data_IF_293191779004
#
_entry.id   IF_293191779004
#
_cell.length_a   1.000
_cell.length_b   1.000
_cell.length_c   1.000
_cell.angle_alpha   90.00
_cell.angle_beta   90.00
_cell.angle_gamma   90.00
#
_symmetry.space_group_name_H-M   'P 1'
#
loop_
_entity.id
_entity.type
_entity.pdbx_description
1 polymer ?
#
# COMPACT_ATOMS: atom_id res chain seq x y z
N UNK A 1 24.07 45.27 -18.46
CA UNK A 1 22.92 45.17 -18.44
C UNK A 1 22.07 44.41 -18.84
N UNK A 2 22.03 44.69 -20.38
CA UNK A 2 21.51 44.02 -21.51
C UNK A 2 21.83 42.56 -21.55
N UNK A 3 22.71 41.75 -21.14
CA UNK A 3 23.27 40.36 -20.98
C UNK A 3 22.60 39.78 -19.31
N UNK A 4 22.50 39.93 -18.27
CA UNK A 4 21.89 40.03 -17.35
C UNK A 4 20.05 39.73 -17.31
N UNK A 5 19.85 40.28 -17.94
CA UNK A 5 18.25 40.24 -18.29
C UNK A 5 17.80 39.01 -19.33
N UNK A 6 18.78 38.48 -20.40
CA UNK A 6 18.81 37.96 -21.16
C UNK A 6 18.83 36.20 -20.08
N UNK A 7 19.70 36.17 -18.91
CA UNK A 7 19.77 35.01 -18.58
C UNK A 7 18.56 34.61 -17.54
N UNK A 8 18.23 35.70 -17.06
CA UNK A 8 17.01 35.91 -16.17
C UNK A 8 15.81 34.94 -16.61
N UNK A 9 15.44 35.75 -18.02
CA UNK A 9 14.36 35.34 -18.57
C UNK A 9 14.71 33.49 -19.25
N UNK A 10 15.87 33.17 -19.83
CA UNK A 10 16.12 31.88 -19.88
C UNK A 10 15.93 30.97 -18.62
N UNK A 11 16.85 31.49 -17.48
CA UNK A 11 16.00 30.59 -16.04
C UNK A 11 14.92 30.65 -15.67
N UNK A 12 13.80 31.55 -15.93
CA UNK A 12 12.75 31.59 -15.72
C UNK A 12 12.00 30.63 -16.73
N UNK A 13 12.15 30.63 -17.67
CA UNK A 13 11.41 29.79 -18.83
C UNK A 13 11.87 28.64 -18.72
N UNK A 14 12.96 28.27 -17.72
CA UNK A 14 13.15 26.99 -17.30
C UNK A 14 12.64 26.37 -16.67
N UNK A 15 12.16 26.95 -15.48
CA UNK A 15 11.78 26.59 -14.26
C UNK A 15 10.16 26.49 -14.46
N UNK A 16 9.71 27.27 -16.06
CA UNK A 16 8.63 26.81 -16.29
C UNK A 16 7.70 25.37 -16.95
N UNK A 17 8.89 24.58 -17.43
CA UNK A 17 8.65 23.41 -18.07
C UNK A 17 8.70 22.72 -16.87
N UNK A 18 9.12 22.39 -15.88
CA UNK A 18 9.24 21.48 -14.91
C UNK A 18 8.06 20.78 -14.04
N UNK A 19 6.72 21.76 -14.32
CA UNK A 19 5.82 21.44 -13.56
C UNK A 19 4.24 20.88 -13.86
N UNK A 20 4.43 19.64 -14.80
CA UNK A 20 3.39 19.45 -15.54
C UNK A 20 3.88 18.04 -15.95
N UNK A 21 4.60 16.95 -15.12
CA UNK A 21 4.41 15.86 -14.97
C UNK A 21 3.42 15.19 -13.86
N UNK A 22 2.92 14.32 -14.74
CA UNK A 22 1.22 13.88 -14.05
C UNK A 22 1.97 12.82 -13.16
N UNK A 23 1.77 13.26 -11.96
CA UNK A 23 2.50 11.65 -10.61
C UNK A 23 1.30 11.17 -11.17
N UNK A 24 2.34 9.69 -11.30
CA UNK A 24 1.97 8.00 -11.59
C UNK A 24 1.00 7.86 -10.04
N UNK A 25 -0.16 7.39 -10.31
CA UNK A 25 -0.73 6.58 -9.49
C UNK A 25 0.13 4.97 -9.17
N UNK A 26 -0.26 4.59 -7.79
CA UNK A 26 0.13 4.01 -7.25
C UNK A 26 -0.33 2.69 -6.38
N UNK A 27 -0.08 1.55 -6.59
CA UNK A 27 -0.89 0.40 -6.87
C UNK A 27 0.09 -0.51 -5.61
N UNK A 28 -0.04 -0.61 -4.74
CA UNK A 28 0.54 -1.45 -3.87
C UNK A 28 -0.08 -3.22 -3.24
N UNK A 29 0.16 -3.77 -3.57
CA UNK A 29 -0.54 -5.29 -3.29
C UNK A 29 -0.04 -5.49 -2.36
N UNK A 30 -0.31 -6.58 -1.35
CA UNK A 30 0.57 -7.61 -0.17
C UNK A 30 -0.53 -8.48 -0.27
N UNK A 31 -0.01 -9.94 -1.02
CA UNK A 31 -0.63 -11.16 -0.79
C UNK A 31 0.10 -11.78 0.61
N UNK A 32 -1.58 -12.08 1.52
CA UNK A 32 -1.04 -12.65 3.02
C UNK A 32 -0.55 -14.23 2.92
N UNK A 33 -0.09 -14.93 3.33
CA UNK A 33 0.99 -16.46 3.37
C UNK A 33 0.71 -16.80 1.79
N UNK A 34 1.30 -15.91 0.66
CA UNK A 34 1.64 -16.34 -0.45
C UNK A 34 3.21 -16.83 -0.17
N UNK A 35 3.28 -18.20 -0.70
CA UNK A 35 4.62 -18.76 -1.03
C UNK A 35 5.13 -18.15 -2.08
N UNK A 36 6.65 -18.19 -2.58
CA UNK A 36 7.10 -17.33 -3.19
C UNK A 36 7.23 -18.65 -4.64
N UNK A 37 6.62 -19.67 -4.57
CA UNK A 37 6.78 -20.84 -5.27
C UNK A 37 5.35 -20.84 -6.07
N UNK A 38 3.91 -20.15 -5.23
CA UNK A 38 2.73 -19.99 -6.00
C UNK A 38 2.29 -19.29 -7.01
N UNK A 39 3.62 -18.54 -7.36
CA UNK A 39 3.44 -17.96 -9.02
C UNK A 39 3.97 -18.44 -9.84
N UNK A 40 2.87 -18.34 -10.95
CA UNK A 40 3.67 -19.42 -11.91
C UNK A 40 5.15 -18.50 -12.56
N UNK A 41 5.35 -17.63 -12.52
CA UNK A 41 6.58 -16.76 -12.92
C UNK A 41 7.59 -17.12 -12.46
N UNK A 42 7.32 -17.66 -10.78
CA UNK A 42 8.46 -18.46 -10.47
C UNK A 42 8.71 -20.06 -10.41
N UNK A 43 7.31 -20.53 -11.20
CA UNK A 43 7.75 -21.76 -11.80
C UNK A 43 6.46 -22.59 -11.24
N UNK A 44 5.68 -22.15 -9.97
CA UNK A 44 4.21 -22.88 -9.83
C UNK A 44 3.30 -23.47 -11.07
N UNK A 45 2.58 -24.38 -10.47
CA UNK A 45 1.56 -25.33 -11.18
C UNK A 45 0.28 -24.65 -11.15
N UNK A 46 0.13 -23.67 -10.28
CA UNK A 46 -0.86 -22.61 -10.14
C UNK A 46 -1.05 -21.40 -11.55
N UNK A 47 -1.93 -21.64 -12.55
CA UNK A 47 -1.72 -20.26 -13.16
C UNK A 47 -2.47 -19.18 -12.74
N UNK A 48 -1.31 -17.93 -13.11
CA UNK A 48 -1.63 -16.98 -12.52
C UNK A 48 -1.15 -15.80 -13.72
N UNK A 49 -1.58 -15.97 -14.75
CA UNK A 49 -1.64 -15.06 -16.31
C UNK A 49 -1.20 -13.71 -16.18
N UNK A 50 -2.24 -12.60 -14.95
CA UNK A 50 -1.88 -11.78 -15.39
C UNK A 50 -0.90 -11.44 -13.92
N UNK A 51 -0.61 -12.00 -13.04
CA UNK A 51 0.86 -12.16 -12.08
C UNK A 51 2.15 -11.82 -13.08
N UNK A 52 1.59 -12.97 -14.00
CA UNK A 52 2.98 -13.25 -14.80
C UNK A 52 3.13 -12.02 -15.92
N UNK A 53 1.90 -12.23 -16.48
CA UNK A 53 1.92 -10.83 -16.97
C UNK A 53 3.03 -9.33 -16.45
N UNK A 54 2.74 -9.34 -15.65
CA UNK A 54 3.06 -8.31 -14.55
C UNK A 54 4.76 -8.44 -14.17
N UNK A 55 5.20 -9.43 -14.38
CA UNK A 55 6.06 -9.89 -14.07
C UNK A 55 7.17 -10.25 -15.55
N UNK A 56 6.80 -10.22 -15.93
CA UNK A 56 7.22 -10.34 -18.07
C UNK A 56 7.54 -8.73 -18.32
N UNK A 57 6.53 -8.22 -17.53
CA UNK A 57 6.50 -6.32 -18.10
C UNK A 57 7.39 -5.45 -17.34
N UNK A 58 7.51 -6.24 -16.18
CA UNK A 58 8.25 -5.37 -14.84
C UNK A 58 9.12 -5.89 -14.32
N UNK A 59 9.69 -5.16 -13.34
CA UNK A 59 10.70 -6.05 -12.80
C UNK A 59 10.17 -7.20 -11.42
N UNK A 60 11.01 -8.24 -12.04
CA UNK A 60 11.08 -9.40 -11.42
C UNK A 60 12.27 -9.27 -9.91
N UNK A 61 11.89 -10.06 -8.83
CA UNK A 61 12.97 -9.94 -7.86
C UNK A 61 13.10 -11.26 -7.76
N UNK A 62 14.46 -12.19 -7.65
CA UNK A 62 14.76 -13.36 -7.57
C UNK A 62 15.19 -13.75 -5.73
N UNK A 63 15.73 -12.36 -5.39
CA UNK A 63 16.27 -12.51 -3.79
C UNK A 63 15.07 -11.22 -3.06
N UNK A 64 14.26 -11.56 -2.81
CA UNK A 64 13.36 -10.57 -1.89
C UNK A 64 13.06 -11.05 -0.74
N UNK A 65 13.26 -10.78 0.79
CA UNK A 65 12.74 -11.21 1.65
C UNK A 65 12.02 -10.54 2.68
N UNK A 66 10.80 -10.70 3.38
CA UNK A 66 10.04 -10.40 4.16
C UNK A 66 10.13 -10.86 5.36
N UNK A 67 9.59 -10.48 6.39
CA UNK A 67 9.94 -10.97 7.71
C UNK A 67 9.25 -12.26 8.45
N UNK A 68 8.82 -12.70 7.96
CA UNK A 68 8.08 -14.18 7.95
C UNK A 68 7.06 -14.31 8.68
N UNK A 69 6.00 -12.82 9.00
CA UNK A 69 5.03 -13.03 10.05
C UNK A 69 4.43 -11.68 9.65
N UNK A 70 2.91 -11.89 9.48
CA UNK A 70 2.08 -11.02 9.00
C UNK A 70 2.07 -9.11 9.35
N UNK A 71 1.91 -9.25 10.92
CA UNK A 71 2.18 -7.67 10.95
C UNK A 71 3.35 -7.03 11.22
N UNK A 72 4.64 -7.81 11.10
CA UNK A 72 6.07 -7.77 11.25
C UNK A 72 6.24 -7.06 10.03
N UNK A 73 5.86 -8.17 8.56
CA UNK A 73 5.44 -7.98 7.29
C UNK A 73 5.28 -6.28 6.82
N UNK A 74 3.82 -6.26 7.56
CA UNK A 74 2.99 -5.03 7.23
C UNK A 74 3.52 -3.84 7.83
N UNK A 75 4.36 -3.98 9.09
CA UNK A 75 4.98 -2.58 9.27
C UNK A 75 5.97 -2.15 8.72
N UNK A 76 6.92 -3.27 8.05
CA UNK A 76 8.14 -3.20 7.63
C UNK A 76 7.92 -2.52 6.05
N UNK A 77 6.87 -3.00 5.34
CA UNK A 77 6.29 -2.44 4.20
C UNK A 77 5.58 -0.95 4.24
N UNK A 78 5.21 -0.88 4.90
CA UNK A 78 4.55 0.51 5.61
C UNK A 78 5.43 1.55 5.79
N UNK A 79 6.83 1.51 6.60
CA UNK A 79 7.70 2.87 6.89
C UNK A 79 8.61 2.41 6.67
N UNK A 80 9.44 1.58 5.85
CA UNK A 80 10.76 0.89 5.37
C UNK A 80 11.60 0.36 6.27
N UNK A 81 10.80 0.61 7.69
CA UNK A 81 11.64 0.22 8.90
C UNK A 81 11.92 -1.05 9.41
N UNK A 82 12.52 -2.28 9.89
CA UNK A 82 12.57 -3.30 10.53
C UNK A 82 11.27 -3.38 11.58
N UNK A 83 10.37 -4.02 12.09
CA UNK A 83 9.35 -3.22 13.20
C UNK A 83 9.49 -3.24 14.16
N UNK A 84 10.39 -3.62 14.51
CA UNK A 84 11.19 -3.24 16.47
C UNK A 84 11.73 -1.63 16.01
N UNK A 85 12.41 -1.45 15.13
CA UNK A 85 12.36 -0.20 14.83
C UNK A 85 11.08 0.54 14.98
N UNK A 86 10.30 0.50 14.24
CA UNK A 86 8.99 1.20 13.89
C UNK A 86 7.81 1.22 15.45
N UNK A 87 8.72 0.54 16.20
CA UNK A 87 8.10 0.54 17.79
C UNK A 87 7.29 -0.53 17.08
N UNK A 88 7.46 -1.70 16.85
CA UNK A 88 6.34 -2.89 16.50
C UNK A 88 4.70 -2.37 15.74
N UNK A 89 3.73 -3.12 16.23
CA UNK A 89 2.38 -3.05 15.49
C UNK A 89 1.77 -1.38 16.56
N UNK A 90 2.41 -0.86 16.85
CA UNK A 90 1.93 0.24 17.47
C UNK A 90 2.39 1.92 16.67
N UNK A 91 3.41 1.07 15.61
CA UNK A 91 3.93 2.13 14.73
C UNK A 91 4.31 3.54 15.27
N UNK A 92 4.83 3.16 16.55
CA UNK A 92 4.60 4.81 17.65
C UNK A 92 6.45 5.23 16.89
N UNK A 93 7.04 4.89 16.13
CA UNK A 93 8.06 5.40 15.74
C UNK A 93 8.33 5.35 13.89
N UNK A 94 8.71 6.95 13.47
CA UNK A 94 8.53 6.79 11.32
C UNK A 94 7.21 7.59 11.31
N UNK A 95 7.26 7.42 9.92
CA UNK A 95 6.29 7.83 8.69
C UNK A 95 6.09 6.48 8.04
N UNK A 96 4.61 6.42 7.97
CA UNK A 96 4.36 5.38 6.90
C UNK A 96 3.62 5.84 5.51
N UNK A 97 3.70 4.68 4.75
CA UNK A 97 3.75 5.84 3.16
C UNK A 97 3.01 6.35 2.51
N UNK A 98 1.20 6.49 3.61
CA UNK A 98 0.27 6.92 3.43
C UNK A 98 0.55 8.59 4.18
N UNK A 99 1.17 8.64 5.47
CA UNK A 99 1.49 10.01 5.61
C UNK A 99 2.66 10.85 4.84
N UNK A 100 3.66 9.99 3.81
CA UNK A 100 4.75 10.72 3.19
C UNK A 100 3.64 11.12 1.88
N UNK A 101 2.85 10.02 1.63
CA UNK A 101 2.23 10.30 0.15
C UNK A 101 1.35 11.35 0.42
N UNK A 102 0.81 11.53 1.31
CA UNK A 102 -0.64 12.61 1.87
C UNK A 102 0.34 13.82 2.24
N UNK A 103 1.17 14.02 2.19
CA UNK A 103 2.49 15.40 2.62
C UNK A 103 2.55 15.83 0.90
N UNK A 104 2.50 14.66 -0.08
CA UNK A 104 2.59 14.64 -1.22
C UNK A 104 1.72 14.96 -2.40
N UNK A 105 0.22 15.60 -1.67
CA UNK A 105 -0.76 15.59 -2.07
C UNK A 105 -1.70 14.44 -3.19
N UNK A 106 -1.32 13.32 -2.53
CA UNK A 106 -1.85 12.20 -3.26
C UNK A 106 -2.96 11.77 -2.09
N UNK A 107 -3.96 11.28 -2.97
CA UNK A 107 -5.30 10.49 -1.97
C UNK A 107 -4.84 9.19 -1.71
N UNK A 108 -4.72 8.61 -0.56
CA UNK A 108 -4.39 7.37 0.10
C UNK A 108 -5.33 6.81 0.34
N UNK A 109 -5.66 5.53 -0.08
CA UNK A 109 -6.76 4.33 0.60
C UNK A 109 -5.79 3.11 0.55
N UNK A 110 -6.33 2.19 1.42
CA UNK A 110 -6.20 1.08 1.60
C UNK A 110 -7.45 0.04 1.65
N UNK A 111 -7.25 -1.13 1.48
CA UNK A 111 -8.26 -1.85 1.39
C UNK A 111 -8.03 -3.58 2.31
N UNK A 112 -8.63 -3.88 2.89
CA UNK A 112 -8.06 -5.15 3.43
C UNK A 112 -7.64 -5.70 4.57
N UNK A 113 -6.82 -6.37 5.04
CA UNK A 113 -6.22 -6.48 6.37
C UNK A 113 -5.43 -5.82 7.02
N UNK A 114 -5.50 -5.33 7.71
CA UNK A 114 -4.33 -4.42 8.82
C UNK A 114 -3.52 -4.70 9.63
N UNK A 115 -3.90 -5.59 10.62
CA UNK A 115 -3.38 -6.52 11.52
C UNK A 115 -2.37 -5.80 12.48
N UNK A 116 -2.47 -4.61 12.68
CA UNK A 116 -1.46 -3.82 13.69
C UNK A 116 -2.54 -2.42 14.64
N UNK A 117 -1.91 -1.95 15.29
CA UNK A 117 -2.86 -1.35 16.41
C UNK A 117 -3.89 -0.02 15.88
N UNK A 118 -4.44 0.57 16.37
CA UNK A 118 -5.22 1.71 16.00
C UNK A 118 -5.74 1.41 14.46
N UNK A 119 -6.17 2.11 13.92
CA UNK A 119 -6.76 2.04 12.36
C UNK A 119 -6.06 3.05 11.56
N UNK A 120 -6.24 2.29 10.40
CA UNK A 120 -5.18 2.78 8.93
C UNK A 120 -5.36 4.38 9.05
N UNK A 121 -6.17 5.06 9.47
CA UNK A 121 -6.74 6.65 9.13
C UNK A 121 -5.71 7.55 9.87
N UNK A 122 -5.49 6.78 11.68
CA UNK A 122 -4.78 7.25 12.40
C UNK A 122 -3.11 7.54 11.67
N UNK A 123 -2.86 6.63 10.74
CA UNK A 123 -1.67 6.42 9.91
C UNK A 123 -1.82 7.09 8.86
N UNK A 124 -2.20 8.02 8.10
CA UNK A 124 -2.54 8.45 7.24
C UNK A 124 -3.48 8.32 5.93
N UNK A 125 -3.82 7.19 6.13
CA UNK A 125 -4.77 6.67 4.91
C UNK A 125 -6.35 7.70 5.07
N UNK A 126 -6.47 8.47 3.85
CA UNK A 126 -7.60 9.18 4.05
C UNK A 126 -9.18 8.13 3.73
N UNK A 127 -8.86 6.87 3.29
CA UNK A 127 -10.28 6.02 3.09
C UNK A 127 -9.12 4.63 3.37
N UNK A 128 -10.07 4.14 4.16
CA UNK A 128 -10.04 2.42 4.80
C UNK A 128 -11.20 2.09 4.88
N UNK A 129 -11.21 0.27 3.95
CA UNK A 129 -12.53 -0.68 4.07
C UNK A 129 -11.40 -2.00 4.26
N UNK A 130 -12.02 -2.34 5.14
CA UNK A 130 -11.56 -3.74 6.19
C UNK A 130 -11.23 -4.65 7.28
N UNK A 131 -10.51 -5.17 8.02
CA UNK A 131 -10.45 -6.00 8.82
C UNK A 131 -9.25 -5.14 9.70
N UNK A 132 -9.69 -5.38 11.12
CA UNK A 132 -8.44 -4.66 12.20
C UNK A 132 -8.04 -6.30 12.23
N UNK A 133 -8.51 -7.07 12.75
CA UNK A 133 -7.86 -8.46 13.27
C UNK A 133 -6.94 -9.44 12.43
N UNK A 134 -6.02 -9.87 12.89
CA UNK A 134 -4.96 -10.60 11.97
C UNK A 134 -5.55 -12.12 11.33
N UNK A 135 -6.26 -12.24 11.37
CA UNK A 135 -7.50 -13.33 10.63
C UNK A 135 -9.04 -12.94 11.07
N UNK A 136 -9.94 -12.88 10.24
CA UNK A 136 -11.46 -13.32 9.59
C UNK A 136 -12.00 -14.40 8.97
N UNK A 137 -13.10 -14.46 9.48
CA UNK A 137 -13.93 -16.13 8.43
C UNK A 137 -13.76 -15.32 7.07
N UNK A 138 -13.66 -15.71 6.26
CA UNK A 138 -13.87 -15.33 4.46
C UNK A 138 -15.16 -15.43 4.18
N UNK A 139 -16.36 -15.87 5.19
CA UNK A 139 -17.72 -15.96 4.92
C UNK A 139 -18.79 -15.54 5.19
N UNK A 140 -18.12 -14.83 6.85
CA UNK A 140 -19.08 -14.10 8.05
C UNK A 140 -18.75 -12.80 8.47
N UNK A 141 -17.30 -12.67 7.83
CA UNK A 141 -16.77 -11.42 8.20
C UNK A 141 -16.62 -11.85 9.94
N UNK A 142 -15.84 -10.31 10.59
CA UNK A 142 -16.07 -10.36 12.43
C UNK A 142 -16.18 -9.01 12.35
N UNK A 143 -16.57 -8.99 13.82
CA UNK A 143 -16.60 -7.35 14.25
C UNK A 143 -15.50 -6.46 14.50
N UNK A 144 -14.22 -6.77 13.94
CA UNK A 144 -13.55 -5.99 13.29
C UNK A 144 -13.17 -5.19 12.38
N UNK A 145 -14.75 -5.74 11.36
CA UNK A 145 -14.61 -5.03 10.22
C UNK A 145 -14.66 -3.22 10.33
N UNK A 146 -13.97 -2.20 9.60
CA UNK A 146 -13.83 -0.67 9.25
C UNK A 146 -14.67 -0.50 7.72
N UNK A 147 -15.09 0.80 8.01
CA UNK A 147 -15.09 2.17 6.62
C UNK A 147 -14.27 3.21 7.81
N UNK A 148 -13.42 3.74 7.67
CA UNK A 148 -13.20 4.85 7.66
C UNK A 148 -13.23 5.17 9.39
N UNK A 149 -12.96 3.86 10.34
CA UNK A 149 -12.92 4.46 11.77
C UNK A 149 -14.03 3.79 12.17
N UNK A 150 -14.90 3.81 11.52
CA UNK A 150 -16.30 3.24 11.84
C UNK A 150 -16.97 1.66 11.78
N UNK A 151 -17.63 1.42 12.84
CA UNK A 151 -17.79 -0.03 12.62
C UNK A 151 -18.16 -0.58 11.05
N UNK A 152 -18.27 -1.70 10.74
CA UNK A 152 -18.97 -2.12 9.61
C UNK A 152 -19.13 -3.07 9.35
N UNK A 153 -20.81 -3.84 9.00
CA UNK A 153 -21.24 -4.69 9.86
C UNK A 153 -21.20 -5.20 8.36
N UNK A 154 -20.28 -6.77 8.32
CA UNK A 154 -20.68 -7.53 6.69
C UNK A 154 -22.02 -8.23 6.87
N UNK A 155 -22.61 -7.56 5.16
CA UNK A 155 -23.92 -8.50 5.14
C UNK A 155 -23.89 -9.90 4.87
N UNK A 156 -24.60 -10.57 5.26
CA UNK A 156 -24.42 -12.12 5.10
C UNK A 156 -24.55 -12.66 4.01
N UNK A 157 -25.02 -11.55 2.98
CA UNK A 157 -25.28 -11.79 1.93
C UNK A 157 -24.97 -10.69 0.66
N UNK A 158 -24.13 -11.05 -0.46
CA UNK A 158 -23.75 -10.27 -1.56
C UNK A 158 -24.59 -10.83 -2.64
N UNK A 159 -25.60 -9.51 -3.28
CA UNK A 159 -26.57 -9.96 -4.06
C UNK A 159 -27.19 -11.60 -4.01
N UNK A 160 -27.74 -11.22 -2.75
CA UNK A 160 -28.47 -12.33 -2.87
C UNK A 160 -27.76 -13.83 -2.05
N UNK A 161 -26.52 -13.89 -2.88
CA UNK A 161 -25.75 -15.06 -2.38
C UNK A 161 -25.16 -14.55 -0.78
N UNK A 162 -25.26 -15.73 -0.37
CA UNK A 162 -24.37 -16.12 0.75
C UNK A 162 -22.60 -15.50 0.67
N UNK A 163 -22.21 -15.03 1.34
CA UNK A 163 -20.63 -15.08 1.81
C UNK A 163 -19.95 -15.82 1.80
#
# INVERSE_FOLDING_TARGET
>A
MKRCIFILYFLALAVSIASDAKRPNIVLIMADDLGFADLGCYGSEIQTPNLDTLAAEGLRFSQFYNTAKCHSSRVSLLTGLYCDQAGGAKLDRGATIAEVLGQADYFTAMVGKWHLSKEPTDFGFQRYWGHLSGATSFFKGDNTFRFNGEKYEVPETLNGRPF
#
